data_IF_152096624506
#
_entry.id   IF_152096624506
#
_cell.length_a   1.000
_cell.length_b   1.000
_cell.length_c   1.000
_cell.angle_alpha   90.00
_cell.angle_beta   90.00
_cell.angle_gamma   90.00
#
_symmetry.space_group_name_H-M   'P 1'
#
loop_
_entity.id
_entity.type
_entity.pdbx_description
1 polymer ?
#
# COMPACT_ATOMS: atom_id res chain seq x y z
N UNK A 1 18.71 -13.66 -5.16
CA UNK A 1 17.10 -12.96 -5.18
C UNK A 1 17.24 -11.54 -4.90
N UNK A 2 17.71 -10.49 -5.02
CA UNK A 2 17.38 -9.32 -4.61
C UNK A 2 16.28 -8.25 -4.25
N UNK A 3 16.56 -7.39 -3.52
CA UNK A 3 14.70 -6.21 -2.61
C UNK A 3 13.84 -6.17 -3.86
N UNK A 4 14.84 -5.50 -4.46
CA UNK A 4 13.69 -5.05 -5.73
C UNK A 4 13.30 -6.00 -6.50
N UNK A 5 13.72 -7.40 -7.00
CA UNK A 5 12.97 -8.30 -7.77
C UNK A 5 11.79 -8.87 -6.78
N UNK A 6 12.08 -9.17 -5.34
CA UNK A 6 10.94 -9.51 -4.58
C UNK A 6 10.14 -8.39 -4.30
N UNK A 7 10.40 -7.34 -4.61
CA UNK A 7 8.88 -6.29 -4.24
C UNK A 7 8.07 -5.91 -5.64
N UNK A 8 9.04 -6.01 -6.49
CA UNK A 8 8.20 -5.82 -8.02
C UNK A 8 7.03 -7.06 -8.15
N UNK A 9 7.81 -8.40 -7.87
CA UNK A 9 6.80 -9.56 -8.27
C UNK A 9 5.73 -9.59 -6.92
N UNK A 10 5.78 -8.87 -5.88
CA UNK A 10 4.41 -8.39 -4.91
C UNK A 10 3.52 -7.52 -5.52
N UNK A 11 3.95 -6.69 -6.43
CA UNK A 11 2.90 -5.62 -7.07
C UNK A 11 1.88 -6.41 -7.96
N UNK A 12 0.73 -5.94 -7.74
CA UNK A 12 -0.40 -6.30 -8.51
C UNK A 12 -0.32 -5.74 -9.96
N UNK A 13 -0.97 -6.13 -10.84
CA UNK A 13 -1.12 -5.99 -12.23
C UNK A 13 -1.11 -3.94 -12.50
N UNK A 14 -2.17 -3.62 -11.66
CA UNK A 14 -2.52 -2.35 -11.92
C UNK A 14 -1.17 -1.05 -11.40
N UNK A 15 -0.83 -1.60 -10.19
CA UNK A 15 0.29 -1.17 -8.97
C UNK A 15 1.36 -1.01 -10.61
N UNK A 16 2.17 -2.41 -10.57
CA UNK A 16 2.74 -2.70 -11.74
C UNK A 16 2.41 -1.87 -13.68
N UNK A 17 1.59 -1.22 -13.65
CA UNK A 17 1.04 -0.83 -14.73
C UNK A 17 1.47 0.81 -14.40
N UNK A 18 1.12 1.19 -13.54
CA UNK A 18 0.80 2.65 -12.64
C UNK A 18 2.65 2.59 -12.60
N UNK A 19 3.19 2.31 -11.86
CA UNK A 19 5.19 1.81 -12.04
C UNK A 19 5.69 2.47 -13.27
N UNK A 20 5.38 1.33 -14.04
CA UNK A 20 5.64 1.31 -15.73
C UNK A 20 5.65 2.97 -15.99
N UNK A 21 4.28 3.23 -16.08
CA UNK A 21 4.00 4.58 -16.84
C UNK A 21 4.52 5.71 -15.98
N UNK A 22 4.85 5.70 -14.51
CA UNK A 22 5.89 6.42 -13.75
C UNK A 22 7.28 6.85 -14.31
N UNK A 23 7.41 5.40 -14.53
CA UNK A 23 8.97 5.53 -14.94
C UNK A 23 9.87 5.65 -15.96
N UNK A 24 8.61 4.72 -17.47
CA UNK A 24 8.84 4.51 -18.64
C UNK A 24 8.67 5.73 -19.17
N UNK A 25 7.94 6.97 -19.04
CA UNK A 25 7.65 8.41 -19.76
C UNK A 25 7.53 7.20 -21.15
N UNK A 26 7.31 8.12 -22.65
CA UNK A 26 6.89 7.55 -24.04
C UNK A 26 7.82 6.90 -24.54
N UNK A 27 8.84 5.89 -24.19
CA UNK A 27 9.79 5.15 -24.75
C UNK A 27 10.16 3.73 -23.59
N UNK A 28 10.88 2.86 -23.69
CA UNK A 28 11.25 1.84 -23.32
C UNK A 28 12.81 2.47 -23.62
N UNK A 29 12.72 3.16 -21.92
CA UNK A 29 14.02 3.15 -21.67
C UNK A 29 14.95 2.31 -20.56
N UNK A 30 16.24 2.92 -20.39
CA UNK A 30 16.59 1.96 -18.97
C UNK A 30 15.85 1.43 -18.02
N UNK A 31 15.14 2.15 -17.63
CA UNK A 31 14.00 1.96 -16.25
C UNK A 31 13.12 0.71 -16.39
N UNK A 32 12.77 1.15 -17.67
CA UNK A 32 11.80 0.04 -18.30
C UNK A 32 12.35 -1.34 -18.01
N UNK A 33 13.67 -1.31 -18.49
CA UNK A 33 14.18 -2.69 -19.47
C UNK A 33 14.66 -3.33 -17.73
N UNK A 34 15.07 -2.82 -16.78
CA UNK A 34 15.32 -3.07 -15.47
C UNK A 34 13.77 -3.52 -14.68
N UNK A 35 12.60 -2.86 -15.11
CA UNK A 35 11.33 -3.08 -14.33
C UNK A 35 10.93 -4.39 -14.87
N UNK A 36 11.01 -4.84 -15.94
CA UNK A 36 10.46 -5.76 -17.33
C UNK A 36 11.20 -7.08 -16.97
N UNK A 37 12.38 -6.57 -16.80
CA UNK A 37 13.51 -7.93 -16.72
C UNK A 37 13.16 -8.80 -14.97
N UNK A 38 13.55 -7.23 -13.99
CA UNK A 38 13.27 -7.86 -12.66
C UNK A 38 11.87 -8.63 -12.35
N UNK A 39 10.54 -8.67 -13.46
CA UNK A 39 9.86 -8.97 -12.84
C UNK A 39 9.58 -10.48 -13.47
N UNK A 40 10.08 -10.64 -14.94
CA UNK A 40 10.33 -12.04 -14.85
C UNK A 40 11.27 -12.50 -14.40
N UNK A 41 12.18 -12.13 -13.56
CA UNK A 41 13.12 -12.78 -12.48
C UNK A 41 14.24 -13.23 -13.13
N UNK A 42 14.69 -13.14 -14.49
CA UNK A 42 15.49 -14.00 -14.79
C UNK A 42 16.89 -13.30 -15.11
N UNK A 43 17.53 -12.45 -14.30
CA UNK A 43 18.92 -11.68 -14.96
C UNK A 43 19.19 -11.35 -13.27
N UNK A 44 20.38 -11.69 -13.29
CA UNK A 44 21.15 -11.21 -11.86
C UNK A 44 21.76 -10.19 -12.32
N UNK A 45 22.40 -8.80 -10.98
CA UNK A 45 22.81 -7.50 -11.24
C UNK A 45 23.80 -7.22 -12.11
N UNK A 46 24.60 -8.06 -12.26
CA UNK A 46 26.05 -8.06 -13.12
C UNK A 46 25.55 -8.33 -14.31
N UNK A 47 24.69 -9.44 -15.00
CA UNK A 47 23.97 -9.74 -16.24
C UNK A 47 23.36 -8.33 -16.74
N UNK A 48 22.48 -7.75 -15.51
CA UNK A 48 21.55 -6.40 -15.82
C UNK A 48 22.46 -5.49 -15.96
N UNK A 49 23.45 -5.15 -15.58
CA UNK A 49 24.65 -4.25 -15.85
C UNK A 49 24.88 -4.03 -17.33
N UNK A 50 25.64 -5.81 -17.94
CA UNK A 50 25.67 -5.45 -19.20
C UNK A 50 24.49 -5.22 -20.39
N UNK A 51 23.95 -5.69 -19.97
CA UNK A 51 21.97 -5.89 -20.39
C UNK A 51 21.81 -4.33 -21.16
N UNK A 52 22.26 -3.34 -20.01
CA UNK A 52 21.73 -2.43 -19.70
C UNK A 52 23.18 -0.95 -20.21
N UNK A 53 24.24 -1.83 -20.61
CA UNK A 53 25.32 -0.98 -21.05
C UNK A 53 25.76 0.04 -19.89
N UNK A 54 25.66 -0.29 -18.96
CA UNK A 54 26.24 1.14 -17.63
C UNK A 54 27.09 0.26 -16.82
N UNK A 55 27.81 1.25 -16.05
CA UNK A 55 28.36 0.77 -15.41
C UNK A 55 28.05 0.79 -13.84
N UNK A 56 28.54 0.11 -12.74
CA UNK A 56 28.04 -0.32 -11.36
C UNK A 56 27.43 0.64 -10.48
N UNK A 57 28.33 2.10 -10.39
CA UNK A 57 27.43 3.41 -10.16
C UNK A 57 26.24 3.96 -10.70
N UNK A 58 26.06 3.54 -12.06
CA UNK A 58 25.20 4.29 -12.88
C UNK A 58 23.63 3.38 -12.25
N UNK A 59 23.78 2.05 -12.13
CA UNK A 59 23.12 1.18 -12.06
C UNK A 59 22.71 0.81 -10.44
N UNK A 60 23.70 0.78 -9.66
CA UNK A 60 22.91 1.22 -8.30
C UNK A 60 22.22 2.35 -7.90
N UNK A 61 22.53 3.70 -8.92
CA UNK A 61 21.99 4.82 -8.70
C UNK A 61 20.13 4.64 -9.19
N UNK A 62 20.38 3.93 -10.29
CA UNK A 62 18.99 3.57 -11.15
C UNK A 62 17.72 2.87 -10.56
N UNK A 63 18.91 1.38 -9.74
CA UNK A 63 18.01 1.09 -8.64
C UNK A 63 17.50 1.73 -7.17
N UNK A 64 18.56 2.36 -7.15
CA UNK A 64 17.76 3.49 -5.39
C UNK A 64 16.93 4.07 -6.23
N UNK A 65 16.75 4.81 -7.35
CA UNK A 65 15.31 5.75 -7.43
C UNK A 65 14.50 4.62 -8.09
N UNK A 66 14.58 3.54 -9.08
CA UNK A 66 13.25 3.11 -8.83
C UNK A 66 12.57 2.17 -7.57
N UNK A 67 13.23 2.04 -6.70
CA UNK A 67 13.12 1.54 -5.24
C UNK A 67 12.48 2.75 -4.46
N UNK A 68 12.69 3.87 -4.45
CA UNK A 68 12.03 4.91 -4.17
C UNK A 68 10.92 4.95 -4.45
N UNK A 69 10.65 4.80 -5.81
CA UNK A 69 9.23 5.35 -6.90
C UNK A 69 8.56 4.43 -6.19
N UNK A 70 8.81 2.65 -6.16
CA UNK A 70 7.96 1.77 -5.82
C UNK A 70 7.62 2.34 -4.07
N UNK A 71 8.39 2.51 -3.68
CA UNK A 71 8.24 2.70 -1.84
C UNK A 71 6.93 3.41 -2.37
N UNK A 72 6.57 5.22 -2.69
CA UNK A 72 5.52 5.53 -3.18
C UNK A 72 4.47 5.21 -3.50
N UNK A 73 4.52 4.48 -4.25
CA UNK A 73 3.38 4.13 -4.89
C UNK A 73 2.47 3.07 -3.98
N UNK A 74 3.49 1.98 -3.18
CA UNK A 74 2.85 1.57 -2.29
C UNK A 74 2.51 2.53 -1.08
N UNK A 75 2.86 3.20 -0.58
CA UNK A 75 2.43 4.39 0.57
C UNK A 75 1.52 5.20 -0.33
N UNK A 76 0.92 5.30 -1.43
CA UNK A 76 -0.27 5.97 -1.72
C UNK A 76 -1.56 5.26 -1.93
N UNK A 77 -0.91 4.46 -1.42
CA UNK A 77 -1.88 3.16 -1.30
C UNK A 77 -2.87 3.04 0.41
N UNK A 78 -1.21 3.04 0.84
CA UNK A 78 -1.86 3.37 2.36
C UNK A 78 -2.10 4.87 2.65
N UNK A 79 -2.18 5.63 1.77
CA UNK A 79 -3.31 6.70 1.83
C UNK A 79 -4.65 6.71 1.69
N UNK A 80 -4.99 5.75 0.95
CA UNK A 80 -6.27 5.71 0.43
C UNK A 80 -7.35 4.20 1.85
N UNK A 81 -6.95 3.81 2.56
CA UNK A 81 -7.81 2.50 2.98
C UNK A 81 -7.64 3.48 4.95
N UNK A 82 -6.51 3.99 4.97
CA UNK A 82 -6.69 4.86 6.40
C UNK A 82 -7.88 6.11 5.84
N UNK A 83 -7.49 6.82 4.78
CA UNK A 83 -9.02 8.04 4.72
C UNK A 83 -10.23 7.31 4.29
N UNK A 84 -10.39 6.17 3.85
CA UNK A 84 -11.65 4.83 4.01
C UNK A 84 -12.08 4.62 5.42
N UNK A 85 -10.95 4.51 6.41
CA UNK A 85 -11.31 4.20 7.54
C UNK A 85 -11.82 5.23 8.45
N UNK A 86 -11.14 6.33 8.28
CA UNK A 86 -11.68 7.77 9.05
C UNK A 86 -12.87 7.91 8.38
N UNK A 87 -12.83 7.78 7.26
CA UNK A 87 -14.50 8.12 7.05
C UNK A 87 -15.75 7.48 7.13
N UNK A 88 -15.51 6.43 7.60
CA UNK A 88 -16.24 5.03 7.97
C UNK A 88 -16.57 5.26 9.44
N UNK A 89 -15.42 5.80 10.64
CA UNK A 89 -15.15 6.41 11.98
C UNK A 89 -16.21 7.44 12.37
N UNK A 90 -16.01 8.54 11.44
CA UNK A 90 -17.03 9.80 11.26
C UNK A 90 -18.13 9.33 11.12
N UNK A 91 -18.81 7.83 10.15
CA UNK A 91 -19.99 7.83 10.41
C UNK A 91 -20.77 6.85 11.26
N UNK A 92 -19.68 6.68 12.33
CA UNK A 92 -20.46 5.59 13.45
C UNK A 92 -21.10 6.21 14.45
N UNK A 93 -21.23 7.33 15.29
CA UNK A 93 -21.89 7.69 15.84
C UNK A 93 -23.49 8.06 15.28
N UNK A 94 -23.80 7.71 13.79
CA UNK A 94 -24.43 8.63 13.33
C UNK A 94 -25.54 7.07 12.68
N UNK A 95 -24.41 6.26 12.59
CA UNK A 95 -25.45 4.24 12.52
C UNK A 95 -26.08 3.73 13.72
N UNK A 96 -25.34 4.54 14.89
CA UNK A 96 -26.27 4.17 15.81
C UNK A 96 -27.64 3.71 16.50
N UNK A 97 -28.17 4.46 15.55
CA UNK A 97 -29.47 5.06 15.87
C UNK A 97 -30.26 3.64 14.97
N UNK A 98 -29.95 3.27 13.80
CA UNK A 98 -30.44 3.44 12.51
C UNK A 98 -30.48 1.58 12.44
N UNK A 99 -29.04 0.69 13.10
CA UNK A 99 -29.18 -0.44 12.45
C UNK A 99 -29.55 -1.56 13.83
N UNK A 100 -29.24 -2.96 13.72
CA UNK A 100 -29.51 -4.07 14.49
C UNK A 100 -28.16 -3.89 15.51
N UNK A 101 -29.03 -3.73 16.48
CA UNK A 101 -27.49 -3.75 18.38
C UNK A 101 -26.65 -4.94 17.58
N UNK A 102 -27.01 -6.13 17.48
CA UNK A 102 -25.66 -6.87 17.19
C UNK A 102 -24.54 -7.08 16.12
N UNK A 103 -25.47 -6.42 14.55
CA UNK A 103 -24.70 -6.21 13.78
C UNK A 103 -23.81 -4.75 14.06
N UNK A 104 -24.21 -3.58 14.59
CA UNK A 104 -23.30 -2.59 15.01
C UNK A 104 -22.44 -2.96 15.89
N UNK A 105 -22.91 -3.86 17.03
CA UNK A 105 -20.82 -4.51 17.76
C UNK A 105 -20.66 -5.26 16.73
N UNK A 106 -20.69 -5.81 16.29
CA UNK A 106 -20.20 -7.02 14.68
C UNK A 106 -19.27 -5.82 14.22
N UNK A 107 -19.74 -4.70 13.43
CA UNK A 107 -18.91 -3.73 12.71
C UNK A 107 -18.12 -3.06 13.34
N UNK A 108 -18.25 -2.74 14.57
CA UNK A 108 -17.28 -1.81 15.42
C UNK A 108 -16.22 -2.33 16.01
N UNK A 109 -16.44 -3.75 16.33
CA UNK A 109 -15.72 -4.84 16.73
C UNK A 109 -14.26 -5.20 15.22
N UNK A 110 -15.07 -5.16 14.31
CA UNK A 110 -13.95 -5.01 12.66
C UNK A 110 -13.10 -3.56 12.52
N UNK A 111 -14.02 -2.60 12.68
CA UNK A 111 -13.31 -1.35 12.74
C UNK A 111 -12.04 -0.80 14.07
N UNK A 112 -12.25 -1.80 14.81
CA UNK A 112 -11.54 -1.81 16.43
C UNK A 112 -10.04 -2.33 15.87
N UNK A 113 -10.04 -3.54 14.91
CA UNK A 113 -9.06 -4.67 14.57
C UNK A 113 -8.21 -3.86 13.51
N UNK A 114 -8.84 -2.82 12.40
CA UNK A 114 -8.52 -2.02 11.70
C UNK A 114 -7.47 -1.17 12.27
N UNK A 115 -8.62 -0.45 12.88
CA UNK A 115 -7.79 0.75 13.62
C UNK A 115 -6.41 0.19 14.49
N UNK A 116 -5.94 -0.83 14.96
CA UNK A 116 -4.89 -1.27 15.67
C UNK A 116 -4.49 -1.74 15.03
N UNK A 117 -4.46 -2.01 13.52
CA UNK A 117 -3.66 -2.72 13.06
C UNK A 117 -3.11 -1.50 11.91
N UNK A 118 -3.48 -0.13 11.86
CA UNK A 118 -2.92 1.14 11.49
C UNK A 118 -2.32 1.98 12.23
N UNK A 119 -2.29 1.45 14.15
CA UNK A 119 -1.59 2.43 14.78
C UNK A 119 -2.94 3.86 14.95
N UNK A 120 -3.91 4.16 15.01
CA UNK A 120 -4.73 4.79 14.69
C UNK A 120 -5.45 5.21 16.08
N UNK A 121 -4.83 5.47 17.34
CA UNK A 121 -5.17 5.45 18.11
C UNK A 121 -6.29 6.63 18.76
N UNK A 122 -6.16 7.64 18.06
CA UNK A 122 -7.14 8.46 18.31
C UNK A 122 -8.67 8.52 17.34
N UNK A 123 -8.42 7.83 16.61
CA UNK A 123 -9.99 7.28 15.93
C UNK A 123 -10.70 6.28 17.05
N UNK A 124 -9.57 5.06 17.39
CA UNK A 124 -10.24 4.08 18.13
C UNK A 124 -11.10 4.67 19.54
N UNK A 125 -10.55 5.71 19.94
CA UNK A 125 -11.34 6.75 21.05
C UNK A 125 -12.89 6.44 20.88
N UNK A 126 -13.16 6.84 19.81
CA UNK A 126 -14.47 6.92 19.10
C UNK A 126 -15.21 5.88 18.90
N UNK A 127 -14.62 4.99 18.74
CA UNK A 127 -14.90 3.18 18.61
C UNK A 127 -15.51 2.87 19.81
N UNK A 128 -14.84 2.78 20.54
CA UNK A 128 -14.28 2.64 22.24
C UNK A 128 -15.86 2.90 23.44
N UNK A 129 -15.94 4.69 22.50
CA UNK A 129 -17.22 5.68 23.17
C UNK A 129 -18.13 4.86 22.52
N UNK A 130 -18.53 4.80 21.45
CA UNK A 130 -19.55 3.93 20.96
C UNK A 130 -19.88 2.68 21.80
N UNK A 131 -19.37 2.03 21.58
CA UNK A 131 -19.25 0.34 22.28
C UNK A 131 -19.13 0.78 23.73
N UNK A 132 -19.15 1.35 24.24
CA UNK A 132 -19.38 1.48 25.84
C UNK A 132 -21.23 1.55 25.82
N UNK A 133 -21.31 2.78 24.70
CA UNK A 133 -22.52 3.85 24.85
C UNK A 133 -23.72 2.55 24.75
N UNK A 134 -23.17 1.35 23.30
CA UNK A 134 -24.26 0.43 23.12
C UNK A 134 -24.25 -0.43 24.48
N UNK A 135 -23.61 -0.96 25.12
CA UNK A 135 -23.63 -1.60 26.33
C UNK A 135 -23.99 -1.18 27.43
N UNK A 136 -24.37 0.48 27.55
CA UNK A 136 -24.63 0.97 28.67
C UNK A 136 -26.20 1.07 28.88
N UNK A 137 -27.07 0.80 27.25
CA UNK A 137 -28.24 1.13 27.27
C UNK A 137 -29.20 -0.41 27.09
N UNK A 138 -27.93 -1.16 28.06
CA UNK A 138 -28.67 -2.28 27.33
C UNK A 138 -29.55 -3.11 28.80
#
# INVERSE_FOLDING_TARGET
MDLLSKTIKKLSDEEYQALLAEVSGKKKNKPYIVLETSRMGQVDDGEMMELLQVNPSTYYTLKSRLNSKIAAILAKKVNNPISVLLSEVIRVPANLYGSNREFSIRALKELEKQLIQYDLSGELIVVYKTLAQLNLYN
#
